data_IF_571672955904
#
_entry.id   IF_571672955904
#
_cell.length_a   1.000
_cell.length_b   1.000
_cell.length_c   1.000
_cell.angle_alpha   90.00
_cell.angle_beta   90.00
_cell.angle_gamma   90.00
#
_symmetry.space_group_name_H-M   'P 1'
#
loop_
_entity.id
_entity.type
_entity.pdbx_description
1 polymer ?
#
# COMPACT_ATOMS: atom_id res chain seq x y z
N UNK A 1 9.53 14.14 8.98
CA UNK A 1 9.36 13.64 8.12
C UNK A 1 7.83 14.14 7.67
N UNK A 2 7.67 14.65 6.88
CA UNK A 2 6.31 15.32 6.04
C UNK A 2 6.12 14.15 5.13
N UNK A 3 5.05 13.84 5.55
CA UNK A 3 4.02 12.86 4.62
C UNK A 3 3.18 13.63 3.77
N UNK A 4 2.96 13.65 2.67
CA UNK A 4 1.93 14.49 2.37
C UNK A 4 0.37 13.27 2.53
N UNK A 5 -0.48 13.72 2.66
CA UNK A 5 -2.02 12.80 2.95
C UNK A 5 -2.98 13.91 1.47
N UNK A 6 -2.71 13.54 0.71
CA UNK A 6 -3.37 14.14 -0.48
C UNK A 6 -5.04 13.21 -0.44
N UNK A 7 -6.38 14.30 -0.87
CA UNK A 7 -7.37 13.43 -1.12
C UNK A 7 -7.69 14.34 -2.53
N UNK A 8 -8.43 13.65 -3.21
CA UNK A 8 -9.05 13.72 -4.84
C UNK A 8 -9.89 14.89 -5.16
N UNK A 9 -10.07 15.19 -4.72
CA UNK A 9 -11.16 16.51 -5.42
C UNK A 9 -11.30 16.42 -7.25
N UNK A 10 -12.89 15.95 -7.57
CA UNK A 10 -13.50 16.44 -9.16
C UNK A 10 -12.46 15.77 -10.26
N UNK A 11 -13.65 15.51 -10.74
CA UNK A 11 -13.95 14.23 -11.60
C UNK A 11 -12.87 14.55 -13.54
N UNK A 12 -12.35 13.64 -13.85
CA UNK A 12 -12.13 13.38 -15.32
C UNK A 12 -12.47 12.17 -15.72
N UNK A 13 -13.47 12.06 -16.99
CA UNK A 13 -14.13 11.23 -17.57
C UNK A 13 -13.49 10.73 -18.63
N UNK A 14 -12.44 9.70 -18.60
CA UNK A 14 -12.53 9.07 -20.30
C UNK A 14 -13.44 7.80 -20.68
N UNK A 15 -14.41 8.05 -21.52
CA UNK A 15 -15.59 6.90 -22.02
C UNK A 15 -15.10 6.25 -22.47
N UNK A 16 -15.59 4.98 -21.60
CA UNK A 16 -15.08 3.63 -21.74
C UNK A 16 -16.05 3.20 -23.30
N UNK A 17 -15.39 2.94 -24.30
CA UNK A 17 -16.14 2.45 -25.73
C UNK A 17 -15.43 0.92 -25.54
N UNK A 18 -17.15 0.47 -25.54
CA UNK A 18 -17.30 -1.28 -25.71
C UNK A 18 -17.47 -1.47 -27.01
N UNK A 19 -16.21 -2.21 -26.84
CA UNK A 19 -16.91 -3.73 -28.32
C UNK A 19 -16.89 -4.77 -27.71
N UNK A 20 -18.25 -5.04 -28.50
CA UNK A 20 -18.78 -6.66 -28.15
C UNK A 20 -18.36 -7.31 -29.10
N UNK A 21 -17.45 -8.31 -28.22
CA UNK A 21 -17.56 -9.64 -28.75
C UNK A 21 -16.66 -11.01 -27.97
N UNK A 22 -17.12 -11.47 -27.61
CA UNK A 22 -16.51 -13.31 -27.80
C UNK A 22 -17.32 -13.92 -26.68
N UNK A 23 -18.34 -14.46 -27.52
CA UNK A 23 -19.56 -16.07 -26.84
C UNK A 23 -17.91 -17.15 -27.00
N UNK A 24 -18.41 -17.82 -25.80
CA UNK A 24 -17.33 -19.03 -25.92
C UNK A 24 -17.60 -20.00 -26.87
N UNK A 25 -16.30 -21.06 -26.97
CA UNK A 25 -16.07 -22.23 -26.91
C UNK A 25 -15.10 -22.70 -26.85
N UNK A 26 -14.68 -23.77 -25.84
CA UNK A 26 -13.49 -24.98 -26.18
C UNK A 26 -12.43 -24.32 -26.49
N UNK A 27 -11.38 -24.42 -25.45
CA UNK A 27 -10.10 -25.15 -25.28
C UNK A 27 -9.83 -25.26 -23.66
N UNK A 28 -10.42 -25.55 -22.95
CA UNK A 28 -10.12 -26.16 -21.61
C UNK A 28 -8.90 -27.34 -21.61
N UNK A 29 -7.72 -26.90 -21.91
CA UNK A 29 -6.55 -27.51 -21.75
C UNK A 29 -5.25 -27.32 -22.12
N UNK A 30 -5.25 -26.18 -22.11
CA UNK A 30 -3.58 -25.64 -22.58
C UNK A 30 -3.38 -24.13 -21.48
N UNK A 31 -4.06 -24.12 -20.21
CA UNK A 31 -3.16 -22.54 -19.42
C UNK A 31 -2.68 -22.82 -18.26
N UNK A 32 -1.87 -24.06 -17.89
CA UNK A 32 -1.65 -24.32 -17.11
C UNK A 32 0.18 -23.91 -17.09
N UNK A 33 0.56 -23.38 -17.93
CA UNK A 33 2.11 -22.98 -18.35
C UNK A 33 2.41 -21.58 -18.61
N UNK A 34 1.56 -20.70 -17.79
CA UNK A 34 2.71 -19.43 -17.83
C UNK A 34 2.00 -18.67 -16.45
N UNK A 35 2.25 -19.29 -15.39
CA UNK A 35 1.99 -18.28 -14.06
C UNK A 35 3.19 -17.46 -14.50
N UNK A 36 2.76 -15.96 -15.06
CA UNK A 36 3.76 -15.27 -15.08
C UNK A 36 3.92 -14.78 -13.45
N UNK A 37 4.97 -14.54 -12.61
CA UNK A 37 5.15 -14.17 -11.08
C UNK A 37 4.63 -12.55 -11.40
N UNK A 38 3.15 -12.20 -11.11
CA UNK A 38 3.33 -10.84 -10.47
C UNK A 38 4.29 -10.06 -9.92
N UNK A 39 4.88 -9.49 -9.98
CA UNK A 39 5.57 -8.62 -8.91
C UNK A 39 4.55 -7.09 -8.78
N UNK A 40 4.22 -7.15 -7.75
CA UNK A 40 4.03 -5.47 -7.37
C UNK A 40 4.65 -4.83 -6.83
N UNK A 41 6.09 -4.78 -7.11
CA UNK A 41 6.87 -3.76 -6.67
C UNK A 41 7.78 -2.88 -7.71
N UNK A 42 7.73 -1.72 -7.50
CA UNK A 42 8.52 -0.77 -8.82
C UNK A 42 9.42 0.11 -7.89
N UNK A 43 10.01 0.04 -8.37
CA UNK A 43 11.89 0.99 -7.55
C UNK A 43 11.65 2.39 -8.23
N UNK A 44 12.01 3.16 -7.83
CA UNK A 44 12.96 4.48 -7.92
C UNK A 44 13.70 4.62 -7.15
N UNK A 45 14.70 4.94 -8.06
CA UNK A 45 16.19 5.29 -7.44
C UNK A 45 16.46 6.52 -8.11
N UNK A 46 17.21 7.35 -7.27
CA UNK A 46 17.62 8.56 -7.84
C UNK A 46 18.73 8.69 -9.07
N UNK A 47 18.25 9.57 -10.18
CA UNK A 47 18.72 9.67 -11.47
C UNK A 47 18.52 7.90 -11.98
N UNK A 48 17.66 7.52 -11.55
CA UNK A 48 17.33 5.92 -12.72
C UNK A 48 16.10 6.04 -12.77
N UNK A 49 15.57 5.43 -14.38
CA UNK A 49 14.02 5.00 -14.40
C UNK A 49 13.63 4.32 -13.78
N UNK A 50 11.69 4.17 -13.57
CA UNK A 50 11.40 3.58 -12.74
C UNK A 50 11.75 1.67 -12.82
N UNK A 51 11.99 1.10 -12.29
CA UNK A 51 12.29 -0.30 -12.68
C UNK A 51 11.53 -1.54 -12.18
N UNK A 52 10.83 -2.42 -12.54
CA UNK A 52 9.86 -3.74 -11.67
C UNK A 52 10.94 -4.26 -11.07
N UNK A 53 11.11 -4.74 -9.74
CA UNK A 53 11.70 -5.90 -9.61
C UNK A 53 11.06 -7.09 -9.31
N UNK A 54 11.44 -8.33 -9.63
CA UNK A 54 11.24 -9.30 -9.18
C UNK A 54 12.00 -10.08 -7.74
N UNK A 55 11.28 -10.76 -7.19
CA UNK A 55 11.60 -11.74 -6.29
C UNK A 55 12.57 -12.71 -6.53
N UNK A 56 13.85 -12.58 -5.53
CA UNK A 56 14.50 -13.57 -6.38
C UNK A 56 15.26 -13.35 -7.79
N UNK A 57 15.45 -12.25 -8.43
CA UNK A 57 15.98 -11.69 -9.41
C UNK A 57 17.10 -10.53 -9.64
N UNK A 58 18.40 -10.88 -8.70
CA UNK A 58 19.50 -10.20 -8.53
C UNK A 58 19.60 -9.28 -9.66
N UNK A 59 19.21 -9.55 -10.99
CA UNK A 59 19.39 -8.64 -12.11
C UNK A 59 18.63 -7.70 -12.26
N UNK A 60 17.47 -7.98 -12.24
CA UNK A 60 16.13 -6.66 -11.93
C UNK A 60 16.87 -5.58 -11.14
N UNK A 61 17.39 -6.08 -9.93
CA UNK A 61 17.63 -5.32 -8.25
C UNK A 61 18.87 -4.47 -8.67
N UNK A 62 19.98 -4.80 -9.36
CA UNK A 62 21.04 -4.65 -10.07
C UNK A 62 20.91 -3.28 -11.17
N UNK A 63 19.76 -3.58 -12.09
CA UNK A 63 19.32 -2.63 -13.28
C UNK A 63 18.56 -1.72 -12.78
N UNK A 64 17.84 -1.75 -11.53
CA UNK A 64 17.11 -0.64 -11.17
C UNK A 64 17.62 0.41 -10.14
N UNK A 65 19.13 0.13 -10.24
CA UNK A 65 19.96 1.21 -9.55
C UNK A 65 20.13 1.07 -8.02
N UNK A 66 19.47 -0.15 -7.47
CA UNK A 66 19.34 -0.50 -6.15
C UNK A 66 20.21 -0.05 -5.32
N UNK A 67 20.97 0.35 -4.45
CA UNK A 67 22.31 0.38 -3.56
C UNK A 67 21.80 -0.06 -2.34
N UNK A 68 22.40 -1.16 -1.79
CA UNK A 68 21.95 -2.18 -0.70
C UNK A 68 22.55 -1.12 0.51
N UNK A 69 23.52 -0.16 0.59
CA UNK A 69 24.07 0.64 1.80
C UNK A 69 23.21 1.84 1.75
N UNK A 70 21.74 2.29 0.92
CA UNK A 70 21.15 2.95 1.02
C UNK A 70 19.71 2.72 2.03
N UNK A 71 19.41 3.61 2.61
CA UNK A 71 17.97 3.19 3.38
C UNK A 71 16.77 2.93 2.46
N UNK A 72 16.28 2.02 2.65
CA UNK A 72 15.10 1.90 1.85
C UNK A 72 13.46 2.22 2.24
N UNK A 73 12.85 2.85 1.55
CA UNK A 73 11.37 3.32 1.72
C UNK A 73 10.67 2.41 0.77
N UNK A 74 9.73 2.01 1.86
CA UNK A 74 8.36 1.49 1.04
C UNK A 74 7.10 2.00 1.39
N UNK A 75 6.70 2.37 0.07
CA UNK A 75 5.18 3.63 0.18
C UNK A 75 4.15 2.17 -0.77
N UNK A 76 3.34 2.46 0.69
CA UNK A 76 2.09 1.41 -0.06
C UNK A 76 0.83 2.03 0.52
N UNK A 77 0.37 2.06 -1.06
CA UNK A 77 -1.11 2.89 -1.07
C UNK A 77 -2.56 2.15 -0.77
N UNK A 78 -3.53 2.05 -0.53
CA UNK A 78 -4.62 2.21 0.22
C UNK A 78 -5.82 1.21 -0.71
N UNK A 79 -6.87 1.17 -0.66
CA UNK A 79 -8.31 1.24 -1.20
C UNK A 79 -8.02 1.54 -2.45
N UNK A 80 -8.49 1.40 -3.65
CA UNK A 80 -8.97 1.51 -4.96
C UNK A 80 -7.89 2.66 -5.20
N UNK A 81 -6.55 2.50 -4.90
CA UNK A 81 -5.70 3.48 -5.13
C UNK A 81 -4.34 2.72 -6.44
N UNK A 82 -3.22 3.51 -6.44
CA UNK A 82 -2.27 3.03 -7.14
C UNK A 82 -1.19 3.78 -6.59
N UNK A 83 0.42 3.26 -7.12
CA UNK A 83 1.37 4.72 -7.00
C UNK A 83 1.33 5.53 -8.38
N UNK A 84 0.35 5.61 -9.15
CA UNK A 84 0.15 6.45 -9.99
C UNK A 84 -0.52 7.39 -9.56
N UNK A 85 -1.44 7.39 -8.43
CA UNK A 85 -1.77 8.86 -7.91
C UNK A 85 -0.52 9.99 -7.35
N UNK A 86 -1.83 10.84 -7.50
CA UNK A 86 -0.65 12.37 -6.93
C UNK A 86 -0.10 12.41 -5.74
N UNK A 87 -0.80 11.73 -4.64
CA UNK A 87 -0.19 11.71 -3.15
C UNK A 87 0.82 10.27 -2.96
N UNK A 88 0.64 9.70 -4.49
CA UNK A 88 1.92 8.93 -3.76
C UNK A 88 3.32 9.21 -4.51
N UNK A 89 3.11 9.99 -5.79
CA UNK A 89 4.13 10.47 -6.77
C UNK A 89 5.21 11.43 -5.80
N UNK A 90 3.79 12.45 -4.66
CA UNK A 90 4.40 13.58 -4.19
C UNK A 90 5.26 13.17 -2.97
N UNK A 91 4.46 11.84 -2.39
CA UNK A 91 5.45 11.26 -1.50
C UNK A 91 6.92 10.58 -1.71
N UNK A 92 7.12 10.20 -3.13
CA UNK A 92 8.16 9.22 -3.33
C UNK A 92 8.74 10.27 -3.99
N UNK A 93 8.58 12.06 -4.50
CA UNK A 93 9.92 12.83 -4.77
C UNK A 93 10.09 13.56 -3.59
N UNK A 94 9.63 13.31 -2.38
CA UNK A 94 9.82 14.40 -1.37
C UNK A 94 10.95 13.48 -0.65
N UNK A 95 10.64 12.00 -0.69
CA UNK A 95 12.49 11.20 -0.28
C UNK A 95 13.48 11.49 -0.82
N UNK A 96 12.82 11.37 -2.82
CA UNK A 96 13.95 11.17 -3.07
C UNK A 96 14.65 12.76 -3.20
N UNK A 97 14.22 13.71 -2.93
CA UNK A 97 14.32 14.64 -2.86
C UNK A 97 15.66 15.20 -1.39
N UNK A 98 15.18 14.16 -0.89
CA UNK A 98 15.62 15.00 0.60
C UNK A 98 16.67 13.83 0.82
N UNK A 99 17.21 12.66 -0.31
CA UNK A 99 18.25 12.26 0.45
C UNK A 99 18.70 11.05 -0.44
N UNK A 100 20.01 10.07 -0.57
CA UNK A 100 19.91 9.02 -1.25
C UNK A 100 18.90 8.06 -0.41
N UNK A 101 18.33 7.53 -0.95
CA UNK A 101 17.04 6.21 -0.49
C UNK A 101 16.81 5.58 -2.06
N UNK A 102 16.70 4.51 -1.74
CA UNK A 102 15.83 3.51 -2.24
C UNK A 102 14.53 3.27 -1.93
N UNK A 103 14.00 4.46 -2.96
CA UNK A 103 11.96 4.17 -2.77
C UNK A 103 11.06 3.77 -3.56
N UNK A 104 10.45 2.72 -2.70
CA UNK A 104 10.28 1.14 -3.67
C UNK A 104 8.42 1.65 -3.41
N UNK A 105 7.64 1.77 -4.95
CA UNK A 105 6.22 1.29 -4.27
C UNK A 105 5.78 0.32 -5.06
N UNK A 106 5.27 0.13 -3.70
CA UNK A 106 4.40 -1.02 -3.96
C UNK A 106 3.10 -1.30 -4.77
N UNK A 107 3.34 -1.54 -5.85
CA UNK A 107 1.74 -1.60 -6.46
C UNK A 107 0.56 -2.68 -6.45
N UNK A 108 -0.51 -2.66 -5.77
CA UNK A 108 -1.00 -3.83 -5.27
C UNK A 108 -2.74 -3.41 -5.71
N UNK A 109 -2.34 -2.67 -6.73
CA UNK A 109 -4.04 -1.91 -7.33
C UNK A 109 -4.73 -3.30 -7.80
N UNK A 110 -4.38 -3.97 -8.57
CA UNK A 110 -5.30 -5.59 -9.06
C UNK A 110 -5.94 -6.13 -8.10
N UNK A 111 -5.33 -6.34 -6.95
CA UNK A 111 -5.69 -6.70 -5.71
C UNK A 111 -6.76 -6.20 -4.75
N UNK A 112 -7.13 -4.76 -5.15
CA UNK A 112 -7.45 -3.66 -4.17
C UNK A 112 -8.52 -3.01 -5.02
N UNK A 113 -8.84 -3.37 -6.01
CA UNK A 113 -9.84 -1.81 -7.68
C UNK A 113 -11.12 -2.77 -7.08
N UNK A 114 -12.05 -3.39 -6.67
CA UNK A 114 -13.10 -3.64 -6.97
C UNK A 114 -14.27 -3.40 -5.40
N UNK A 115 -14.06 -4.55 -4.51
CA UNK A 115 -15.07 -4.62 -3.92
C UNK A 115 -14.06 -4.79 -2.37
N UNK A 116 -14.74 -3.98 -0.92
CA UNK A 116 -14.11 -3.20 0.06
C UNK A 116 -13.30 -4.83 0.61
N UNK A 117 -14.23 -5.95 1.05
CA UNK A 117 -14.06 -7.10 1.38
C UNK A 117 -12.80 -7.95 0.67
N UNK A 118 -13.43 -7.95 -0.49
CA UNK A 118 -11.87 -8.66 -1.37
C UNK A 118 -10.73 -7.97 -1.32
N UNK A 119 -10.44 -6.08 -1.79
CA UNK A 119 -9.52 -5.74 -0.57
C UNK A 119 -9.15 -5.67 0.60
N UNK A 120 -10.22 -6.00 1.27
CA UNK A 120 -9.39 -6.63 2.86
C UNK A 120 -8.25 -8.19 2.52
N UNK A 121 -9.28 -9.12 1.56
CA UNK A 121 -7.77 -10.33 1.74
C UNK A 121 -7.22 -10.09 0.69
N UNK A 122 -7.21 -9.30 -0.29
CA UNK A 122 -5.93 -8.63 -1.08
C UNK A 122 -5.17 -8.34 -0.49
N UNK A 123 -5.23 -7.46 0.97
CA UNK A 123 -4.40 -6.47 1.62
C UNK A 123 -3.34 -7.95 2.31
N UNK A 124 -4.44 -8.71 2.83
CA UNK A 124 -3.16 -9.89 3.36
C UNK A 124 -2.45 -10.81 2.34
N UNK A 125 -2.84 -10.62 1.05
CA UNK A 125 -2.32 -11.43 0.08
C UNK A 125 -1.03 -10.56 -0.26
N UNK A 126 -1.38 -9.14 -0.71
CA UNK A 126 -0.30 -8.08 -0.59
C UNK A 126 0.64 -8.18 0.43
N UNK A 127 0.55 -8.47 1.53
CA UNK A 127 1.38 -8.53 2.72
C UNK A 127 2.33 -9.36 3.07
N UNK A 128 1.72 -10.97 2.61
CA UNK A 128 2.62 -12.15 2.33
C UNK A 128 3.74 -11.37 1.55
N UNK A 129 3.23 -11.05 -0.13
CA UNK A 129 3.93 -10.73 -0.87
C UNK A 129 5.28 -9.87 -0.77
N UNK A 130 4.95 -8.74 -0.08
CA UNK A 130 6.00 -8.23 0.78
C UNK A 130 6.83 -8.69 1.45
N UNK A 131 6.44 -9.44 2.63
CA UNK A 131 6.90 -10.35 3.52
C UNK A 131 7.93 -11.30 3.13
N UNK A 132 7.85 -11.96 1.30
CA UNK A 132 8.66 -12.62 1.08
C UNK A 132 9.69 -11.02 0.27
N UNK A 133 9.30 -10.29 -0.51
CA UNK A 133 10.15 -9.17 -1.15
C UNK A 133 11.18 -9.18 0.04
N UNK A 134 10.58 -8.44 1.04
CA UNK A 134 11.63 -7.77 2.15
C UNK A 134 12.70 -9.25 2.64
N UNK A 135 12.11 -10.62 3.27
CA UNK A 135 12.87 -11.61 3.56
C UNK A 135 14.22 -11.90 2.85
N UNK A 136 14.08 -12.13 1.28
CA UNK A 136 14.59 -11.96 -0.08
C UNK A 136 15.90 -10.58 0.50
N UNK A 137 15.30 -9.33 0.26
CA UNK A 137 16.03 -8.10 0.39
C UNK A 137 17.11 -8.22 0.86
N UNK A 138 16.58 -8.68 2.50
CA UNK A 138 17.51 -8.80 3.49
C UNK A 138 18.56 -9.86 3.18
N UNK A 139 18.07 -11.31 2.66
CA UNK A 139 19.62 -12.06 2.02
C UNK A 139 20.34 -11.28 1.13
N UNK A 140 20.02 -10.20 0.34
CA UNK A 140 21.25 -9.26 -0.66
C UNK A 140 22.15 -8.61 0.15
N UNK A 141 21.82 -8.58 1.75
CA UNK A 141 22.31 -7.46 2.42
C UNK A 141 21.96 -6.39 3.17
N UNK A 142 20.69 -5.74 2.59
CA UNK A 142 19.96 -4.87 3.18
C UNK A 142 19.99 -4.83 4.67
N UNK A 143 20.27 -4.47 5.54
CA UNK A 143 19.79 -4.16 6.92
C UNK A 143 18.46 -3.76 6.94
N UNK A 144 17.64 -5.05 8.12
CA UNK A 144 16.74 -4.97 8.16
C UNK A 144 16.12 -3.45 8.99
N UNK A 145 16.90 -2.68 9.78
CA UNK A 145 17.35 -1.69 10.65
C UNK A 145 16.83 -0.64 9.20
N UNK A 146 17.49 -0.56 8.61
CA UNK A 146 17.34 0.27 7.19
C UNK A 146 16.25 0.30 6.70
N UNK A 147 15.38 -0.38 7.00
CA UNK A 147 14.08 -0.66 5.98
C UNK A 147 12.93 0.21 6.48
N UNK A 148 12.16 0.84 6.16
CA UNK A 148 11.11 1.76 6.32
C UNK A 148 9.83 1.67 5.50
N UNK A 149 8.68 0.91 6.02
CA UNK A 149 7.40 0.78 5.50
C UNK A 149 6.99 1.85 5.35
N UNK A 150 5.76 2.38 4.83
CA UNK A 150 4.70 3.75 5.03
C UNK A 150 3.38 3.02 4.35
N UNK A 151 2.31 2.75 4.74
CA UNK A 151 1.47 2.46 4.51
C UNK A 151 0.09 3.22 4.81
N UNK A 152 -1.06 3.13 3.77
CA UNK A 152 -2.04 4.56 3.80
C UNK A 152 -3.18 3.47 3.94
N UNK A 153 -4.39 3.41 4.46
CA UNK A 153 -5.52 2.97 4.92
C UNK A 153 -5.25 1.39 5.20
N UNK A 154 -5.96 0.65 3.72
CA UNK A 154 -5.42 -0.88 3.65
C UNK A 154 -3.82 -1.23 3.19
N UNK A 155 -2.95 -0.36 3.21
CA UNK A 155 -1.52 -0.19 3.17
C UNK A 155 -1.09 -0.18 4.14
N UNK A 156 -1.79 0.21 5.49
CA UNK A 156 -0.99 0.33 6.83
C UNK A 156 -1.15 -1.21 7.34
N UNK A 157 -2.01 -1.93 6.98
CA UNK A 157 -2.13 -3.45 7.20
C UNK A 157 -1.34 -4.46 6.68
N UNK A 158 -1.30 -4.03 4.48
CA UNK A 158 -0.14 -4.82 4.36
C UNK A 158 1.16 -4.72 4.71
N UNK A 159 1.36 -3.58 4.98
CA UNK A 159 2.84 -2.89 6.06
C UNK A 159 3.14 -4.12 7.42
N UNK A 160 2.12 -4.16 8.21
CA UNK A 160 2.00 -4.75 9.73
C UNK A 160 2.33 -6.10 9.10
N UNK A 161 1.09 -6.87 7.90
CA UNK A 161 1.43 -8.22 8.05
C UNK A 161 2.72 -8.56 7.32
N UNK A 162 3.09 -7.80 6.17
CA UNK A 162 4.70 -7.97 5.92
C UNK A 162 5.88 -8.18 6.95
N UNK A 163 5.69 -6.97 7.79
CA UNK A 163 6.89 -6.73 9.52
C UNK A 163 6.42 -8.33 10.13
N UNK A 164 5.31 -8.59 10.30
CA UNK A 164 5.09 -9.63 11.57
C UNK A 164 5.34 -11.10 10.78
N UNK A 165 5.39 -11.26 9.53
CA UNK A 165 6.17 -12.30 8.55
C UNK A 165 8.23 -12.30 8.38
N UNK A 166 8.66 -11.22 8.91
CA UNK A 166 9.99 -11.15 8.59
C UNK A 166 10.77 -12.10 9.54
N UNK A 167 11.26 -13.33 8.69
CA UNK A 167 12.01 -14.41 9.71
C UNK A 167 13.28 -14.14 10.41
N UNK A 168 13.96 -13.17 10.36
CA UNK A 168 15.58 -12.72 10.66
C UNK A 168 15.58 -11.75 11.88
N UNK A 169 14.70 -11.08 12.22
CA UNK A 169 14.75 -9.83 12.96
C UNK A 169 13.02 -9.33 12.84
N UNK A 170 13.07 -7.26 13.58
CA UNK A 170 12.33 -6.49 13.40
C UNK A 170 13.06 -5.80 11.73
N UNK A 171 12.10 -4.90 10.93
CA UNK A 171 12.31 -4.27 10.45
C UNK A 171 12.16 -2.94 11.22
N UNK A 172 13.04 -2.03 10.78
CA UNK A 172 13.41 -0.98 11.16
C UNK A 172 12.39 0.01 12.02
N UNK A 173 11.52 0.27 10.76
CA UNK A 173 10.11 1.67 11.17
C UNK A 173 9.37 1.01 9.94
N UNK A 174 7.40 0.81 10.41
CA UNK A 174 6.21 0.96 10.23
C UNK A 174 6.01 2.44 10.06
N UNK A 175 5.18 2.87 9.50
CA UNK A 175 4.61 4.31 9.67
C UNK A 175 3.59 4.02 9.23
N UNK A 176 2.04 4.06 9.86
CA UNK A 176 0.71 3.94 9.74
C UNK A 176 -0.33 4.87 9.36
N UNK A 177 -0.32 5.21 8.45
CA UNK A 177 -0.97 6.54 7.41
C UNK A 177 -2.61 6.19 7.51
N UNK A 178 -3.30 6.87 8.97
CA UNK A 178 -4.86 6.15 9.00
C UNK A 178 -5.34 4.63 8.43
N UNK A 179 -5.01 4.00 9.37
CA UNK A 179 -5.48 2.30 9.38
C UNK A 179 -6.50 2.05 8.97
N UNK A 180 -6.95 1.43 8.15
CA UNK A 180 -8.68 1.01 7.87
C UNK A 180 -9.42 1.02 9.27
N UNK A 181 -10.33 0.50 9.73
CA UNK A 181 -11.12 -0.42 10.74
C UNK A 181 -11.55 -0.75 10.06
N UNK A 182 -12.67 -1.24 8.81
CA UNK A 182 -13.48 -2.59 8.48
C UNK A 182 -12.25 -3.42 7.87
N UNK A 183 -13.19 -4.92 8.65
CA UNK A 183 -12.18 -5.54 8.47
C UNK A 183 -10.92 -5.64 9.14
N UNK A 184 -10.52 -4.72 10.47
CA UNK A 184 -9.28 -5.37 10.99
C UNK A 184 -9.85 -4.93 12.31
N UNK A 185 -11.00 -4.46 12.65
CA UNK A 185 -11.11 -3.98 14.00
C UNK A 185 -10.34 -4.97 15.40
N UNK A 186 -11.38 -6.72 15.38
CA UNK A 186 -10.99 -7.76 15.79
C UNK A 186 -10.34 -8.82 15.17
N UNK A 187 -9.12 -8.55 14.58
CA UNK A 187 -8.78 -9.54 13.76
C UNK A 187 -7.49 -9.97 14.32
N UNK A 188 -6.73 -11.34 14.75
CA UNK A 188 -5.95 -11.58 14.79
C UNK A 188 -4.34 -10.47 14.66
N UNK A 189 -3.51 -9.80 15.77
CA UNK A 189 -2.72 -9.02 15.48
C UNK A 189 -1.39 -9.49 14.25
N UNK A 190 -1.29 -10.50 13.60
CA UNK A 190 -1.01 -11.21 12.65
C UNK A 190 -1.69 -10.70 11.25
N UNK A 191 -2.82 -10.33 11.11
CA UNK A 191 -3.89 -10.41 10.03
C UNK A 191 -3.88 -8.36 9.95
N UNK A 192 -2.82 -8.31 10.71
CA UNK A 192 -3.00 -6.46 10.51
C UNK A 192 -1.81 -5.69 11.24
N UNK A 193 -1.93 -4.63 11.24
CA UNK A 193 -1.17 -3.79 11.97
C UNK A 193 -1.01 -3.80 13.15
N UNK A 194 -0.20 -4.06 13.75
CA UNK A 194 0.38 -4.29 15.38
C UNK A 194 1.80 -3.64 16.00
N UNK A 195 1.63 -2.92 16.82
CA UNK A 195 2.78 -2.47 17.71
C UNK A 195 4.36 -3.52 17.19
N UNK A 196 3.84 -4.96 17.44
CA UNK A 196 5.18 -5.80 17.52
C UNK A 196 5.70 -6.17 16.10
N UNK A 197 5.50 -5.16 15.09
CA UNK A 197 5.73 -5.66 13.29
C UNK A 197 7.06 -4.95 12.84
N UNK A 198 7.23 -4.19 14.12
CA UNK A 198 8.32 -3.10 13.70
C UNK A 198 9.46 -2.74 15.32
N UNK A 199 10.80 -2.40 14.96
CA UNK A 199 10.99 -2.16 15.86
C UNK A 199 10.39 -0.52 16.44
N UNK A 200 10.18 -0.01 15.25
CA UNK A 200 9.29 1.23 15.84
C UNK A 200 8.36 1.51 14.92
N UNK A 201 7.25 1.79 15.38
CA UNK A 201 5.81 2.01 15.02
C UNK A 201 5.12 3.02 15.08
N UNK A 202 4.77 3.57 14.25
CA UNK A 202 4.50 5.11 14.36
C UNK A 202 3.25 5.98 13.50
N UNK A 203 2.10 5.99 14.10
CA UNK A 203 0.79 6.00 13.64
C UNK A 203 0.53 7.53 13.75
N UNK A 204 -0.74 7.87 12.36
CA UNK A 204 -0.90 8.94 12.09
C UNK A 204 -2.33 8.78 11.72
N UNK A 205 -3.55 9.62 12.83
CA UNK A 205 -4.67 9.12 12.84
C UNK A 205 -4.91 10.65 12.37
N UNK A 206 -5.76 10.42 11.46
CA UNK A 206 -6.40 11.85 10.48
C UNK A 206 -7.87 11.75 10.54
N UNK A 207 -8.66 10.44 10.30
CA UNK A 207 -9.92 10.46 10.18
C UNK A 207 -10.56 9.25 11.10
N UNK A 208 -10.22 9.45 12.33
CA UNK A 208 -11.11 8.26 13.39
C UNK A 208 -12.35 7.85 13.62
N UNK A 209 -13.09 7.29 14.05
CA UNK A 209 -14.72 7.13 13.88
C UNK A 209 -15.11 6.58 12.40
N UNK A 210 -14.89 7.32 11.64
CA UNK A 210 -15.62 6.84 10.21
C UNK A 210 -14.86 5.84 9.62
N UNK A 211 -13.53 5.51 8.85
CA UNK A 211 -13.28 4.47 7.91
C UNK A 211 -11.87 4.01 9.32
N UNK A 212 -11.02 4.64 10.17
CA UNK A 212 -9.62 4.79 10.92
C UNK A 212 -9.91 3.73 11.88
N UNK A 213 -8.72 3.22 12.72
CA UNK A 213 -8.96 2.81 14.08
C UNK A 213 -9.02 3.70 14.48
N UNK A 214 -9.87 3.98 15.45
CA UNK A 214 -9.24 5.15 16.69
C UNK A 214 -8.04 4.93 17.96
N UNK A 215 -8.29 3.04 18.04
CA UNK A 215 -7.64 2.79 19.21
C UNK A 215 -5.73 2.98 18.67
N UNK A 216 -4.83 3.55 20.16
CA UNK A 216 -3.80 3.66 19.28
C UNK A 216 -3.26 1.74 19.86
N UNK A 217 -2.25 2.02 18.11
CA UNK A 217 -1.39 1.18 17.52
C UNK A 217 -0.31 0.68 17.58
N UNK A 218 0.42 1.84 17.71
CA UNK A 218 1.87 1.70 17.85
C UNK A 218 2.79 2.04 18.71
N UNK A 219 4.05 2.11 18.42
CA UNK A 219 4.52 2.27 19.56
C UNK A 219 4.49 4.39 20.39
N UNK A 220 4.13 5.07 18.95
CA UNK A 220 3.63 6.62 19.07
C UNK A 220 2.62 6.61 18.06
N UNK A 221 1.75 7.51 18.51
CA UNK A 221 0.16 7.48 17.94
C UNK A 221 -0.20 8.69 17.96
N UNK A 222 -0.43 9.35 16.61
CA UNK A 222 -0.53 11.00 17.12
C UNK A 222 -1.99 11.18 15.94
N UNK A 223 -2.49 12.09 16.99
CA UNK A 223 -4.15 12.64 16.41
C UNK A 223 -4.20 14.12 15.77
N UNK A 224 -3.43 14.17 15.24
CA UNK A 224 -3.56 15.70 14.16
C UNK A 224 -4.96 16.20 14.23
N UNK A 225 -5.69 17.55 14.83
CA UNK A 225 -6.39 18.29 15.07
C UNK A 225 -7.62 17.38 15.84
N UNK A 226 -7.17 16.39 16.50
CA UNK A 226 -7.86 15.27 17.62
C UNK A 226 -8.21 14.14 16.69
N UNK A 227 -7.65 14.26 15.23
CA UNK A 227 -7.51 12.42 14.66
C UNK A 227 -9.04 12.86 13.96
N UNK A 228 -9.91 13.59 13.85
CA UNK A 228 -11.04 13.72 13.44
C UNK A 228 -11.28 14.29 12.05
N UNK A 229 -10.88 15.40 12.47
CA UNK A 229 -11.77 16.76 11.28
C UNK A 229 -10.28 17.64 10.95
N UNK A 230 -9.78 17.21 9.66
CA UNK A 230 -8.70 17.98 9.15
C UNK A 230 -8.76 19.19 8.15
N UNK A 231 -8.78 20.62 8.91
CA UNK A 231 -8.89 21.90 7.98
C UNK A 231 -8.75 21.31 6.77
N UNK A 232 -9.54 22.17 5.94
CA UNK A 232 -9.14 22.13 4.75
C UNK A 232 -10.06 21.06 3.63
N UNK A 233 -10.56 19.90 4.87
CA UNK A 233 -11.11 18.86 4.48
C UNK A 233 -13.03 18.88 4.31
N UNK A 234 -13.72 18.56 3.23
CA UNK A 234 -15.05 18.47 3.36
C UNK A 234 -15.51 18.03 4.82
N UNK A 235 -16.64 18.15 5.07
CA UNK A 235 -17.79 17.44 6.10
C UNK A 235 -17.70 16.04 5.86
N UNK A 236 -18.29 14.95 6.58
CA UNK A 236 -18.51 14.01 6.95
C UNK A 236 -19.54 13.17 6.34
N UNK A 237 -20.76 14.66 5.80
CA UNK A 237 -21.81 14.50 4.98
C UNK A 237 -21.40 14.40 3.19
N UNK A 238 -20.45 15.42 3.62
CA UNK A 238 -20.21 15.33 1.79
C UNK A 238 -19.89 13.99 1.27
N UNK A 239 -18.93 13.26 2.25
CA UNK A 239 -18.16 11.93 2.23
C UNK A 239 -19.11 11.08 2.29
N UNK A 240 -20.13 11.25 2.73
CA UNK A 240 -21.36 10.08 2.45
C UNK A 240 -21.88 10.31 1.68
N UNK A 241 -22.44 11.52 1.19
CA UNK A 241 -22.67 10.62 -0.47
C UNK A 241 -22.19 10.43 -1.01
N UNK A 242 -20.86 10.88 -1.20
CA UNK A 242 -19.98 9.66 -2.12
C UNK A 242 -19.79 8.74 -2.01
N UNK A 243 -19.94 7.82 -0.88
CA UNK A 243 -19.84 6.81 -1.07
C UNK A 243 -21.40 5.89 -0.67
N UNK A 244 -22.49 6.57 -0.56
CA UNK A 244 -24.19 5.89 -0.65
C UNK A 244 -24.33 6.29 -2.40
N UNK A 245 -23.66 6.96 -2.47
CA UNK A 245 -24.14 7.02 -4.34
C UNK A 245 -23.54 6.22 -4.93
N UNK A 246 -22.54 5.78 -4.62
CA UNK A 246 -21.92 4.40 -5.32
C UNK A 246 -22.38 3.30 -4.87
N UNK A 247 -23.39 2.86 -4.22
CA UNK A 247 -23.79 2.19 -3.53
C UNK A 247 -25.07 1.61 -4.19
N UNK A 248 -25.70 2.92 -4.09
CA UNK A 248 -26.71 2.48 -4.47
C UNK A 248 -27.40 2.35 -6.09
N UNK A 249 -26.03 2.81 -6.81
CA UNK A 249 -25.84 2.83 -8.60
C UNK A 249 -25.77 1.49 -9.01
N UNK A 250 -25.22 0.13 -8.17
CA UNK A 250 -25.21 -0.99 -8.10
C UNK A 250 -26.82 -2.63 -8.24
N UNK A 251 -27.71 -1.54 -7.43
CA UNK A 251 -28.84 -2.49 -6.70
C UNK A 251 -29.85 -1.41 -7.97
N UNK A 252 -29.81 -1.05 -9.11
CA UNK A 252 -30.67 -0.64 -10.46
C UNK A 252 -29.85 -0.75 -11.73
N UNK A 253 -30.07 -2.16 -11.95
CA UNK A 253 -30.59 -2.42 -13.31
C UNK A 253 -30.26 -4.32 -13.37
#
# INVERSE_FOLDING_TARGET
>A
MVVVMGQKGEFGFSQLVVHPTLKEHGHIHTMLTKCTVWSPLIVHVVQHPPHRIKINDMISLKKSGFNTSNPTKIIIHGFQSSIKEDVFVANKNAYMESGDYNVIGMDWSSLCEFEYLSAVGGARRAGKILAEFLNWLSGTGVALNELHLVGHSLGAHVAGIAGHQIKTGLIGRITGLDPAAPGFREVDPELKLDVKDAKLVDIIHTYIRVLSIAQPMGHIDFYPNGGRWQPGCPDIYDICEFFCMNISLNNIN
#
